data_IF_187543967028
#
_entry.id   IF_187543967028
#
_cell.length_a   1.000
_cell.length_b   1.000
_cell.length_c   1.000
_cell.angle_alpha   90.00
_cell.angle_beta   90.00
_cell.angle_gamma   90.00
#
_symmetry.space_group_name_H-M   'P 1'
#
loop_
_entity.id
_entity.type
_entity.pdbx_description
1 polymer ?
#
# COMPACT_ATOMS: atom_id res chain seq x y z
N UNK A 1 1.03 -13.22 22.84
CA UNK A 1 1.21 -13.97 23.01
C UNK A 1 2.52 -14.69 22.17
N UNK A 2 1.90 -15.01 21.14
CA UNK A 2 2.38 -15.07 19.54
C UNK A 2 3.94 -14.22 19.40
N UNK A 3 3.97 -12.97 19.29
CA UNK A 3 4.56 -12.31 19.08
C UNK A 3 5.59 -11.99 20.31
N UNK A 4 5.45 -12.00 21.55
CA UNK A 4 6.49 -12.63 22.80
C UNK A 4 7.23 -13.59 22.53
N UNK A 5 6.60 -15.05 22.29
CA UNK A 5 7.41 -16.21 22.18
C UNK A 5 8.39 -16.20 20.98
N UNK A 6 7.67 -15.58 19.65
CA UNK A 6 8.63 -15.20 18.49
C UNK A 6 9.97 -14.15 18.76
N UNK A 7 9.94 -13.27 20.10
CA UNK A 7 10.91 -12.44 20.57
C UNK A 7 12.22 -13.22 21.25
N UNK A 8 11.00 -14.00 22.31
CA UNK A 8 12.14 -14.70 23.36
C UNK A 8 12.80 -15.69 22.46
N UNK A 9 11.97 -16.50 21.63
CA UNK A 9 13.09 -17.56 20.55
C UNK A 9 14.20 -16.94 19.54
N UNK A 10 13.92 -15.49 19.02
CA UNK A 10 15.06 -15.07 18.82
C UNK A 10 15.93 -14.34 19.46
N UNK A 11 15.82 -14.41 20.11
CA UNK A 11 16.95 -14.50 21.57
C UNK A 11 17.55 -15.17 21.97
N UNK A 12 16.76 -15.84 22.45
CA UNK A 12 17.30 -17.35 23.34
C UNK A 12 18.36 -17.89 22.44
N UNK A 13 17.65 -18.49 21.14
CA UNK A 13 18.08 -19.44 19.76
C UNK A 13 19.49 -19.18 19.69
N UNK A 14 19.89 -17.69 19.03
CA UNK A 14 21.29 -17.43 18.85
C UNK A 14 22.40 -17.32 20.14
N UNK A 15 21.77 -17.05 20.85
CA UNK A 15 22.77 -16.63 22.05
C UNK A 15 23.17 -18.03 22.69
N UNK A 16 22.17 -19.34 22.93
CA UNK A 16 22.35 -20.89 23.36
C UNK A 16 23.12 -21.24 22.02
N UNK A 17 22.88 -20.95 21.24
CA UNK A 17 23.50 -21.72 19.72
C UNK A 17 24.83 -20.86 19.71
N UNK A 18 25.93 -19.79 20.45
CA UNK A 18 26.62 -19.44 20.21
C UNK A 18 27.57 -19.79 21.75
N UNK A 19 26.77 -19.83 22.87
CA UNK A 19 26.95 -20.45 23.84
C UNK A 19 27.71 -22.04 23.56
N UNK A 20 26.84 -22.49 23.33
CA UNK A 20 26.75 -24.02 23.07
C UNK A 20 28.29 -24.34 21.97
N UNK A 21 28.14 -23.37 20.76
CA UNK A 21 29.88 -23.48 20.02
C UNK A 21 30.50 -23.17 21.24
N UNK A 22 31.07 -22.00 21.55
CA UNK A 22 32.77 -21.59 22.46
C UNK A 22 32.53 -22.38 23.20
N UNK A 23 31.52 -22.95 24.45
CA UNK A 23 31.52 -24.25 25.13
C UNK A 23 32.27 -25.44 24.24
N UNK A 24 32.07 -25.41 23.46
CA UNK A 24 32.59 -27.09 22.71
C UNK A 24 33.81 -27.07 22.47
N UNK A 25 34.61 -25.51 21.91
CA UNK A 25 36.14 -25.31 21.81
C UNK A 25 37.03 -25.80 23.01
N UNK A 26 38.01 -26.27 22.71
CA UNK A 26 38.81 -26.92 23.46
C UNK A 26 39.32 -25.66 24.37
N UNK A 27 39.89 -25.39 25.35
CA UNK A 27 40.32 -24.24 25.96
C UNK A 27 41.44 -24.06 25.89
N UNK A 28 42.39 -24.84 25.56
CA UNK A 28 43.77 -24.65 25.06
C UNK A 28 43.71 -23.56 23.64
N UNK A 29 42.25 -23.91 23.01
CA UNK A 29 42.27 -22.87 21.71
C UNK A 29 41.37 -21.42 22.05
N UNK A 30 41.00 -21.96 23.27
CA UNK A 30 40.02 -19.93 23.29
C UNK A 30 41.36 -19.22 24.28
N UNK A 31 42.24 -19.32 24.47
CA UNK A 31 43.50 -19.01 24.89
C UNK A 31 43.96 -18.40 23.86
N UNK A 32 44.00 -19.01 22.93
CA UNK A 32 45.35 -18.55 21.63
C UNK A 32 44.26 -17.53 20.22
N UNK A 33 45.15 -16.20 20.17
CA UNK A 33 44.54 -15.71 19.36
C UNK A 33 43.64 -16.16 17.87
N UNK A 34 42.79 -15.49 17.63
CA UNK A 34 42.19 -16.47 16.16
C UNK A 34 42.72 -16.23 15.32
N UNK A 35 43.64 -17.18 14.61
CA UNK A 35 44.58 -16.16 13.06
C UNK A 35 43.50 -15.58 12.20
N UNK A 36 43.99 -14.57 11.57
CA UNK A 36 43.03 -13.97 10.63
C UNK A 36 42.46 -15.16 9.52
N UNK A 37 41.32 -14.64 9.03
CA UNK A 37 40.71 -15.61 8.03
C UNK A 37 41.63 -15.00 6.24
N UNK A 38 41.81 -16.29 6.18
CA UNK A 38 41.93 -16.28 5.01
C UNK A 38 41.48 -15.22 3.87
N UNK A 39 41.85 -14.66 2.89
CA UNK A 39 41.43 -13.83 2.42
C UNK A 39 40.61 -14.66 1.06
N UNK A 40 39.71 -15.21 0.38
CA UNK A 40 39.24 -15.72 -0.11
C UNK A 40 38.27 -14.39 -1.58
N UNK A 41 39.14 -15.37 -2.37
CA UNK A 41 38.27 -14.70 -4.45
C UNK A 41 36.87 -14.33 -3.66
N UNK A 42 36.53 -13.06 -4.36
CA UNK A 42 35.02 -12.65 -4.23
C UNK A 42 34.29 -12.67 -5.43
N UNK A 43 32.85 -13.27 -5.26
CA UNK A 43 32.23 -13.22 -6.89
C UNK A 43 32.32 -11.71 -7.22
N UNK A 44 32.59 -10.73 -6.94
CA UNK A 44 32.79 -9.45 -7.70
C UNK A 44 33.86 -9.18 -8.40
N UNK A 45 34.73 -9.55 -7.83
CA UNK A 45 36.44 -10.13 -9.09
C UNK A 45 36.36 -10.77 -10.27
N UNK A 46 34.87 -11.81 -10.48
CA UNK A 46 34.69 -12.52 -11.83
C UNK A 46 34.31 -11.34 -12.73
N UNK A 47 33.75 -10.38 -12.37
CA UNK A 47 33.14 -9.28 -12.95
C UNK A 47 34.06 -8.19 -13.37
N UNK A 48 34.84 -8.77 -14.27
CA UNK A 48 36.64 -7.88 -14.36
C UNK A 48 35.99 -6.55 -14.70
N UNK A 49 35.24 -6.44 -15.57
CA UNK A 49 35.54 -4.88 -16.22
C UNK A 49 34.47 -4.10 -15.12
N UNK A 50 33.93 -4.06 -14.25
CA UNK A 50 33.61 -3.74 -12.73
C UNK A 50 34.71 -3.46 -12.09
N UNK A 51 35.42 -4.51 -11.89
CA UNK A 51 36.63 -4.54 -10.30
C UNK A 51 37.69 -4.06 -11.09
N UNK A 52 38.02 -3.86 -12.74
CA UNK A 52 38.92 -3.00 -13.00
C UNK A 52 38.89 -1.39 -13.21
N UNK A 53 37.60 -0.90 -12.40
CA UNK A 53 37.50 0.60 -12.48
C UNK A 53 37.11 0.94 -11.51
N UNK A 54 37.15 -0.02 -10.08
CA UNK A 54 37.25 0.45 -8.65
C UNK A 54 38.90 0.40 -8.18
N UNK A 55 38.81 1.72 -7.10
CA UNK A 55 39.94 2.29 -6.37
C UNK A 55 40.36 0.54 -5.49
N UNK A 56 41.76 1.27 -5.41
CA UNK A 56 42.29 0.21 -4.33
C UNK A 56 41.54 0.23 -2.71
N UNK A 57 41.41 1.18 -2.35
CA UNK A 57 40.18 1.54 -0.91
C UNK A 57 39.13 0.46 -1.34
N UNK A 58 37.92 0.80 -2.66
CA UNK A 58 37.10 0.23 -2.51
C UNK A 58 37.50 -1.57 -3.06
N UNK A 59 38.38 -1.67 -3.54
CA UNK A 59 38.35 -3.34 -3.50
C UNK A 59 38.61 -3.33 -1.92
N UNK A 60 39.44 -3.30 -1.51
CA UNK A 60 39.79 -3.49 -0.20
C UNK A 60 38.15 -3.35 0.83
N UNK A 61 37.43 -2.65 0.52
CA UNK A 61 36.28 -2.16 1.47
C UNK A 61 35.39 -3.90 1.01
N UNK A 62 35.07 -3.62 -0.71
CA UNK A 62 34.46 -4.97 -0.89
C UNK A 62 35.02 -6.49 -0.52
N UNK A 63 36.28 -6.92 -0.44
CA UNK A 63 36.87 -7.97 0.23
C UNK A 63 36.55 -7.73 1.76
N UNK A 64 36.55 -6.79 2.62
CA UNK A 64 36.14 -6.49 3.88
C UNK A 64 34.37 -7.27 4.19
N UNK A 65 33.72 -6.57 3.10
CA UNK A 65 32.71 -6.56 3.49
C UNK A 65 31.94 -8.60 3.18
N UNK A 66 32.64 -8.88 2.27
CA UNK A 66 32.68 -10.40 1.79
C UNK A 66 33.05 -11.38 3.03
N UNK A 67 34.28 -10.60 3.57
CA UNK A 67 35.21 -11.47 4.66
C UNK A 67 34.17 -12.11 6.04
N UNK A 68 33.35 -11.11 6.31
CA UNK A 68 32.92 -10.43 7.62
C UNK A 68 30.88 -11.14 7.31
N UNK A 69 30.75 -12.37 6.48
CA UNK A 69 29.33 -12.85 6.08
C UNK A 69 28.53 -12.35 6.77
N UNK A 70 28.73 -12.76 8.23
CA UNK A 70 27.59 -12.67 9.18
C UNK A 70 27.11 -10.99 9.12
N UNK A 71 28.29 -10.09 9.51
CA UNK A 71 27.83 -8.72 9.10
C UNK A 71 26.92 -8.18 8.12
N UNK A 72 27.87 -8.73 6.70
CA UNK A 72 27.39 -8.13 5.72
C UNK A 72 25.76 -8.18 5.78
N UNK A 73 25.68 -9.48 5.99
CA UNK A 73 23.39 -9.92 6.11
C UNK A 73 22.59 -9.13 7.51
N UNK A 74 23.88 -8.78 8.38
CA UNK A 74 22.79 -8.48 9.68
C UNK A 74 22.76 -7.01 9.40
N UNK A 75 23.73 -6.39 8.43
CA UNK A 75 23.98 -5.04 8.08
C UNK A 75 22.41 -4.92 6.98
N UNK A 76 22.63 -5.66 6.20
CA UNK A 76 21.97 -5.82 4.78
C UNK A 76 20.42 -5.93 4.83
N UNK A 77 19.61 -7.17 5.60
CA UNK A 77 18.32 -7.17 6.39
C UNK A 77 18.31 -6.35 7.27
N UNK A 78 19.11 -6.06 8.57
CA UNK A 78 18.61 -4.29 9.06
C UNK A 78 17.66 -3.21 8.27
N UNK A 79 18.94 -3.06 7.30
CA UNK A 79 18.20 -1.63 6.52
C UNK A 79 17.41 -2.56 5.62
N UNK A 80 17.40 -3.34 4.52
CA UNK A 80 16.36 -3.82 3.79
C UNK A 80 14.98 -3.89 4.83
N UNK A 81 14.82 -4.66 5.87
CA UNK A 81 13.76 -4.63 6.86
C UNK A 81 12.87 -3.38 7.26
N UNK A 82 13.73 -2.55 7.91
CA UNK A 82 13.21 -1.44 8.02
C UNK A 82 12.78 -0.18 6.59
N UNK A 83 13.67 -0.07 5.93
CA UNK A 83 12.82 0.15 4.37
C UNK A 83 11.60 -0.62 4.05
N UNK A 84 11.85 -1.82 3.92
CA UNK A 84 10.77 -2.46 3.53
C UNK A 84 9.39 -2.15 4.60
N UNK A 85 9.51 -1.68 5.61
CA UNK A 85 8.26 -1.16 6.78
C UNK A 85 8.16 -0.05 6.43
N UNK A 86 8.77 0.85 6.18
CA UNK A 86 8.47 2.18 6.06
C UNK A 86 7.81 2.07 4.81
N UNK A 87 8.69 1.51 3.37
CA UNK A 87 7.96 1.60 2.44
C UNK A 87 6.66 1.10 2.35
N UNK A 88 6.19 0.35 3.32
CA UNK A 88 4.81 -0.21 2.65
C UNK A 88 3.94 0.50 3.71
N UNK A 89 4.54 0.92 4.93
CA UNK A 89 3.54 2.08 5.90
C UNK A 89 3.33 3.60 4.43
N UNK A 90 4.02 4.26 4.42
CA UNK A 90 3.90 5.12 3.74
C UNK A 90 2.84 4.69 2.03
N UNK A 91 3.15 3.42 1.66
CA UNK A 91 2.43 2.81 0.52
C UNK A 91 1.09 2.53 1.05
N UNK A 92 0.93 1.83 1.83
CA UNK A 92 -0.73 2.07 2.52
C UNK A 92 -1.17 3.41 2.66
N UNK A 93 -0.16 4.12 3.45
CA UNK A 93 -1.19 5.96 3.64
C UNK A 93 -1.28 6.41 2.25
N UNK A 94 -0.57 6.35 1.08
CA UNK A 94 -0.72 6.23 -0.09
C UNK A 94 -2.21 6.20 -0.57
N UNK A 95 -1.81 4.73 -0.77
CA UNK A 95 -3.59 3.79 -1.18
C UNK A 95 -4.63 4.27 -1.07
N UNK A 96 -4.18 4.72 0.55
CA UNK A 96 -5.78 4.94 1.16
C UNK A 96 -6.54 6.96 1.68
N UNK A 97 -4.96 7.22 1.16
CA UNK A 97 -5.54 8.66 1.54
C UNK A 97 -6.12 9.53 0.25
N UNK A 98 -6.42 9.10 -1.05
CA UNK A 98 -6.98 9.89 -2.24
C UNK A 98 -8.52 8.92 -2.31
N UNK A 99 -8.77 7.60 -1.67
CA UNK A 99 -10.03 7.10 -1.91
C UNK A 99 -11.02 7.57 -2.20
N UNK A 100 -11.64 9.08 -1.30
CA UNK A 100 -12.55 9.77 -1.55
C UNK A 100 -12.62 10.87 -2.65
N UNK A 101 -11.35 11.45 -3.23
CA UNK A 101 -11.10 12.16 -3.97
C UNK A 101 -11.36 10.58 -5.06
N UNK A 102 -10.18 9.83 -5.83
CA UNK A 102 -10.61 9.16 -7.09
C UNK A 102 -12.16 8.69 -6.60
N UNK A 103 -12.95 8.27 -5.83
CA UNK A 103 -14.26 7.93 -5.45
C UNK A 103 -15.60 8.53 -6.10
N UNK A 104 -15.37 9.63 -5.42
CA UNK A 104 -16.24 10.77 -5.42
C UNK A 104 -16.10 11.91 -6.24
N UNK A 105 -15.12 12.40 -7.10
CA UNK A 105 -14.60 13.35 -8.11
C UNK A 105 -14.18 12.55 -9.11
N UNK A 106 -13.62 11.72 -9.27
CA UNK A 106 -12.91 11.49 -10.39
C UNK A 106 -13.92 10.38 -11.16
N UNK A 107 -14.58 9.46 -10.38
CA UNK A 107 -15.81 8.43 -10.77
C UNK A 107 -16.72 8.27 -10.43
N UNK A 108 -17.60 8.84 -9.63
CA UNK A 108 -19.07 9.40 -9.37
C UNK A 108 -19.46 10.83 -8.93
N UNK A 109 -20.05 11.38 -10.01
CA UNK A 109 -20.53 12.46 -10.22
C UNK A 109 -21.59 13.14 -9.53
N UNK A 110 -22.74 12.27 -9.05
CA UNK A 110 -23.54 12.54 -8.61
C UNK A 110 -23.83 12.69 -6.97
N UNK A 111 -24.21 13.13 -6.56
CA UNK A 111 -24.68 13.61 -4.89
C UNK A 111 -25.22 12.51 -4.00
N UNK A 112 -26.33 12.34 -4.60
CA UNK A 112 -27.32 11.07 -4.06
C UNK A 112 -28.15 10.37 -5.27
N UNK A 113 -28.77 8.77 -4.71
CA UNK A 113 -29.62 8.26 -5.68
C UNK A 113 -30.98 8.52 -5.30
N UNK A 114 -31.96 8.53 -5.45
CA UNK A 114 -33.52 8.81 -5.29
C UNK A 114 -34.21 7.93 -5.76
N UNK A 115 -34.93 6.27 -4.66
CA UNK A 115 -35.10 5.47 -5.40
C UNK A 115 -36.65 5.76 -4.88
N UNK A 116 -37.32 5.10 -6.15
CA UNK A 116 -39.10 5.47 -6.34
C UNK A 116 -39.90 4.17 -5.89
N UNK A 117 -40.92 4.33 -5.30
CA UNK A 117 -41.56 3.30 -4.91
C UNK A 117 -42.21 2.56 -6.20
N UNK A 118 -42.17 1.92 -5.96
CA UNK A 118 -43.42 1.22 -7.65
C UNK A 118 -45.07 1.72 -7.37
N UNK A 119 -45.54 1.58 -8.58
CA UNK A 119 -46.85 1.98 -8.81
C UNK A 119 -47.52 3.49 -7.75
N UNK A 120 -46.97 4.31 -8.13
CA UNK A 120 -47.39 5.33 -7.51
C UNK A 120 -48.20 6.41 -7.91
N UNK A 121 -49.01 6.98 -7.60
CA UNK A 121 -49.97 7.71 -8.06
C UNK A 121 -49.66 8.99 -9.11
N UNK A 122 -49.89 9.29 -9.93
CA UNK A 122 -49.57 10.66 -10.99
C UNK A 122 -49.26 11.43 -10.03
N UNK A 123 -50.06 12.25 -9.09
CA UNK A 123 -50.02 13.12 -8.13
C UNK A 123 -48.75 13.18 -7.48
N UNK A 124 -48.49 12.65 -6.74
CA UNK A 124 -47.38 11.96 -6.29
C UNK A 124 -45.80 12.35 -7.04
N UNK A 125 -45.57 11.83 -7.94
CA UNK A 125 -44.62 11.77 -9.41
C UNK A 125 -44.69 13.49 -9.98
N UNK A 126 -45.96 14.33 -9.68
CA UNK A 126 -45.88 15.58 -9.85
C UNK A 126 -44.98 16.41 -8.64
N UNK A 127 -45.07 16.03 -7.76
CA UNK A 127 -44.46 16.37 -6.61
C UNK A 127 -42.93 16.33 -6.58
N UNK A 128 -42.57 14.86 -6.52
CA UNK A 128 -40.85 14.83 -7.00
C UNK A 128 -40.34 15.62 -7.79
N UNK A 129 -41.14 15.51 -8.98
CA UNK A 129 -41.13 16.51 -10.58
C UNK A 129 -40.52 17.73 -10.11
N UNK A 130 -41.44 18.64 -9.25
CA UNK A 130 -41.24 19.96 -8.66
C UNK A 130 -39.88 20.01 -7.86
N UNK A 131 -39.81 18.68 -7.24
CA UNK A 131 -38.68 19.43 -6.31
C UNK A 131 -37.37 18.79 -7.41
N UNK A 132 -37.01 17.74 -8.15
CA UNK A 132 -36.62 17.48 -9.14
C UNK A 132 -36.01 18.91 -9.98
N UNK A 133 -36.98 19.77 -10.46
CA UNK A 133 -36.94 20.47 -11.42
C UNK A 133 -36.36 22.27 -10.15
N UNK A 134 -36.28 21.74 -9.13
CA UNK A 134 -36.23 22.85 -8.25
C UNK A 134 -34.84 23.68 -8.45
N UNK A 135 -34.54 24.96 -8.25
CA UNK A 135 -32.94 25.23 -8.61
C UNK A 135 -31.74 25.16 -7.38
N UNK A 136 -32.08 23.93 -6.29
CA UNK A 136 -30.99 23.20 -5.86
C UNK A 136 -30.62 22.54 -6.16
N UNK A 137 -31.13 21.58 -7.49
CA UNK A 137 -31.00 20.53 -8.45
C UNK A 137 -30.52 21.02 -9.36
N UNK A 138 -29.29 20.39 -9.77
CA UNK A 138 -28.26 20.96 -11.10
C UNK A 138 -28.99 20.15 -12.25
N UNK A 139 -28.64 19.11 -12.17
CA UNK A 139 -29.05 18.26 -13.15
C UNK A 139 -30.00 16.57 -12.47
N UNK A 140 -30.62 16.04 -13.35
CA UNK A 140 -31.22 14.21 -12.82
C UNK A 140 -30.95 13.78 -13.75
N UNK A 141 -30.66 12.17 -13.63
CA UNK A 141 -30.67 11.23 -14.49
C UNK A 141 -31.83 9.86 -14.32
N UNK A 142 -32.73 10.10 -14.94
CA UNK A 142 -33.90 9.06 -14.89
C UNK A 142 -33.20 7.28 -14.92
N UNK A 143 -33.15 6.32 -14.34
CA UNK A 143 -32.83 5.45 -14.25
C UNK A 143 -33.14 3.68 -13.60
N UNK A 144 -32.84 2.78 -13.88
CA UNK A 144 -33.54 1.84 -13.24
C UNK A 144 -31.88 1.39 -12.14
N UNK A 145 -32.63 0.98 -11.23
CA UNK A 145 -31.83 0.54 -10.13
C UNK A 145 -32.42 -0.29 -9.26
N UNK A 146 -31.75 -1.80 -9.14
CA UNK A 146 -31.69 -2.79 -8.21
C UNK A 146 -30.52 -3.25 -7.54
N UNK A 147 -30.86 -4.17 -6.49
CA UNK A 147 -29.65 -4.56 -5.75
C UNK A 147 -29.94 -6.24 -6.49
N UNK A 148 -28.75 -6.82 -6.37
CA UNK A 148 -28.28 -7.96 -6.71
C UNK A 148 -27.41 -8.51 -5.90
N UNK A 149 -27.68 -9.55 -5.46
CA UNK A 149 -26.67 -10.46 -4.68
C UNK A 149 -25.91 -11.94 -5.11
N UNK A 150 -24.45 -11.48 -5.00
CA UNK A 150 -23.63 -12.76 -5.00
C UNK A 150 -22.79 -13.03 -4.10
N UNK A 151 -22.66 -14.71 -3.77
CA UNK A 151 -21.99 -14.85 -2.36
C UNK A 151 -20.23 -15.07 -3.27
N UNK A 152 -19.47 -14.03 -2.42
CA UNK A 152 -18.51 -13.69 -2.90
C UNK A 152 -17.27 -13.46 -1.34
N UNK A 153 -15.92 -13.58 -1.86
CA UNK A 153 -15.03 -13.43 -0.82
C UNK A 153 -14.31 -14.48 0.01
N UNK A 154 -13.68 -14.37 0.87
CA UNK A 154 -12.52 -15.32 1.68
C UNK A 154 -13.39 -16.12 2.79
N UNK A 155 -14.58 -15.34 3.26
CA UNK A 155 -15.55 -15.73 3.86
C UNK A 155 -16.80 -16.48 3.39
N UNK A 156 -17.02 -16.36 2.00
CA UNK A 156 -18.49 -16.32 1.47
C UNK A 156 -19.58 -16.03 1.69
N UNK A 157 -19.32 -14.60 2.20
CA UNK A 157 -20.12 -13.64 2.59
C UNK A 157 -21.61 -13.54 1.51
N UNK A 158 -22.49 -13.20 1.67
CA UNK A 158 -23.53 -12.56 0.54
C UNK A 158 -23.11 -10.90 0.00
N UNK A 159 -22.86 -10.63 -1.10
CA UNK A 159 -22.56 -9.33 -1.51
C UNK A 159 -23.39 -8.68 -2.22
N UNK A 160 -23.92 -7.97 -1.85
CA UNK A 160 -24.83 -7.03 -2.87
C UNK A 160 -24.19 -6.24 -3.76
N UNK A 161 -24.71 -6.06 -4.87
CA UNK A 161 -24.03 -5.28 -6.18
C UNK A 161 -25.60 -4.60 -6.50
N UNK A 162 -24.76 -3.10 -6.45
CA UNK A 162 -25.42 -1.72 -6.87
C UNK A 162 -25.80 -2.11 -8.16
N UNK A 163 -27.22 -2.50 -9.13
CA UNK A 163 -26.94 -2.43 -10.66
C UNK A 163 -27.80 -1.29 -11.10
N UNK A 164 -26.95 -0.50 -11.69
CA UNK A 164 -27.41 0.86 -12.49
C UNK A 164 -28.07 0.81 -14.19
N UNK A 165 -29.08 0.59 -14.52
CA UNK A 165 -29.43 0.44 -15.79
C UNK A 165 -30.03 1.71 -16.56
N UNK A 166 -28.91 2.15 -17.23
CA UNK A 166 -29.09 3.49 -17.97
C UNK A 166 -29.93 3.05 -19.62
N UNK A 167 -30.52 4.25 -19.95
CA UNK A 167 -31.59 4.47 -21.25
C UNK A 167 -30.39 4.45 -22.42
N UNK A 168 -30.71 3.64 -23.33
CA UNK A 168 -29.94 3.45 -24.40
C UNK A 168 -29.40 4.83 -24.82
N UNK A 169 -30.46 5.77 -25.25
CA UNK A 169 -30.45 7.25 -25.51
C UNK A 169 -29.16 8.18 -24.78
N UNK A 170 -29.06 7.91 -23.59
CA UNK A 170 -28.60 8.29 -22.29
C UNK A 170 -26.63 7.97 -22.22
N UNK A 171 -26.33 7.34 -23.43
CA UNK A 171 -24.95 6.98 -23.45
C UNK A 171 -24.16 7.88 -23.38
N UNK A 172 -24.52 9.27 -23.86
CA UNK A 172 -23.52 10.07 -23.83
C UNK A 172 -23.64 11.17 -21.92
N UNK A 173 -24.46 10.75 -21.57
CA UNK A 173 -24.75 11.64 -20.32
C UNK A 173 -24.38 10.45 -18.86
N UNK A 174 -23.87 9.34 -19.41
CA UNK A 174 -23.29 8.25 -18.54
C UNK A 174 -22.23 8.83 -17.95
N UNK A 175 -21.27 9.27 -18.89
CA UNK A 175 -20.07 10.08 -18.84
C UNK A 175 -20.21 11.25 -17.41
N UNK A 176 -21.39 11.70 -17.46
CA UNK A 176 -21.71 13.26 -16.69
C UNK A 176 -22.10 12.47 -14.99
N UNK A 177 -22.14 11.61 -15.20
CA UNK A 177 -23.13 10.92 -13.75
C UNK A 177 -21.73 9.92 -13.33
N UNK A 178 -21.13 8.94 -14.05
CA UNK A 178 -20.07 8.21 -13.63
C UNK A 178 -19.23 7.95 -15.08
N UNK A 179 -18.23 8.43 -14.82
CA UNK A 179 -16.84 8.18 -15.44
C UNK A 179 -16.09 6.38 -15.35
N UNK A 180 -17.12 5.39 -16.23
CA UNK A 180 -16.54 4.36 -16.56
C UNK A 180 -15.41 4.25 -17.33
N UNK A 181 -13.77 3.50 -17.12
CA UNK A 181 -13.01 3.04 -17.57
C UNK A 181 -12.01 1.96 -16.71
N UNK A 182 -11.46 1.88 -17.43
CA UNK A 182 -10.04 0.47 -17.14
C UNK A 182 -8.94 1.38 -16.64
N UNK A 183 -8.86 0.87 -15.10
CA UNK A 183 -7.32 1.30 -14.99
C UNK A 183 -5.83 1.09 -15.62
N UNK A 184 -6.06 -0.31 -15.89
CA UNK A 184 -4.46 -0.52 -16.37
C UNK A 184 -4.13 -0.09 -17.78
N UNK A 185 -5.63 0.40 -18.38
CA UNK A 185 -5.17 0.74 -19.79
C UNK A 185 -5.62 2.16 -20.05
N UNK A 186 -6.61 2.81 -19.04
CA UNK A 186 -6.97 4.15 -18.89
C UNK A 186 -7.91 4.77 -20.03
N UNK A 187 -8.47 3.44 -20.70
CA UNK A 187 -9.54 3.52 -21.52
C UNK A 187 -10.89 3.81 -20.86
N UNK A 188 -11.68 4.63 -21.40
CA UNK A 188 -13.74 5.03 -21.33
C UNK A 188 -13.70 3.64 -21.91
N UNK A 189 -14.56 2.77 -20.49
CA UNK A 189 -15.30 1.71 -21.10
C UNK A 189 -17.04 2.54 -21.71
N UNK A 190 -17.56 1.83 -22.51
CA UNK A 190 -18.69 2.21 -23.14
C UNK A 190 -19.41 0.92 -22.53
N UNK A 191 -21.05 1.90 -22.49
CA UNK A 191 -22.19 0.38 -22.15
C UNK A 191 -22.50 -0.20 -23.90
N UNK A 192 -22.85 -1.70 -23.71
CA UNK A 192 -22.74 -2.27 -24.78
C UNK A 192 -24.06 -2.76 -24.61
N UNK A 193 -24.55 -3.83 -25.77
CA UNK A 193 -25.92 -4.81 -25.60
C UNK A 193 -25.13 -6.35 -25.76
N UNK A 194 -23.70 -6.61 -25.46
CA UNK A 194 -22.95 -7.66 -25.43
C UNK A 194 -22.75 -7.94 -23.74
N UNK A 195 -22.83 -7.24 -22.57
CA UNK A 195 -22.57 -7.25 -21.65
C UNK A 195 -22.73 -6.12 -20.80
N UNK A 196 -22.69 -6.10 -19.43
CA UNK A 196 -22.95 -5.72 -18.22
C UNK A 196 -20.86 -5.49 -17.95
N UNK A 197 -20.76 -3.97 -17.53
CA UNK A 197 -19.33 -3.17 -16.87
C UNK A 197 -19.53 -3.79 -15.74
N UNK A 198 -19.08 -4.21 -14.87
CA UNK A 198 -18.56 -4.50 -13.24
C UNK A 198 -17.53 -4.19 -12.50
N UNK A 199 -17.48 -3.65 -11.22
CA UNK A 199 -16.32 -3.36 -10.67
C UNK A 199 -15.51 -4.26 -10.91
N UNK A 200 -14.24 -3.36 -9.90
CA UNK A 200 -12.83 -4.32 -10.64
C UNK A 200 -13.00 -4.63 -9.23
N UNK A 201 -12.91 -4.63 -7.84
CA UNK A 201 -13.28 -5.36 -6.64
C UNK A 201 -13.61 -6.75 -6.88
N UNK A 202 -15.12 -6.58 -7.08
CA UNK A 202 -15.67 -7.52 -7.84
C UNK A 202 -15.59 -8.63 -8.62
N UNK A 203 -15.01 -8.49 -9.60
CA UNK A 203 -14.26 -9.05 -10.08
C UNK A 203 -13.48 -9.64 -9.80
N UNK A 204 -12.66 -8.88 -8.97
CA UNK A 204 -11.38 -9.78 -8.74
C UNK A 204 -11.66 -10.61 -7.28
N UNK A 205 -13.41 -10.13 -6.48
CA UNK A 205 -13.42 -11.05 -5.35
C UNK A 205 -14.14 -12.67 -6.21
N UNK A 206 -14.03 -12.25 -7.48
CA UNK A 206 -14.99 -13.53 -8.21
C UNK A 206 -14.05 -14.33 -9.01
N UNK A 207 -12.68 -13.42 -9.18
CA UNK A 207 -11.69 -14.29 -10.32
C UNK A 207 -12.48 -13.67 -11.87
N UNK A 208 -12.98 -13.25 -12.06
CA UNK A 208 -13.71 -12.58 -13.61
C UNK A 208 -12.51 -12.02 -14.37
N UNK A 209 -13.06 -12.23 -15.51
CA UNK A 209 -12.19 -11.66 -16.83
C UNK A 209 -13.00 -10.85 -17.82
N UNK A 210 -12.89 -10.13 -18.55
CA UNK A 210 -14.09 -9.53 -19.43
C UNK A 210 -14.16 -10.77 -20.15
N UNK A 211 -15.57 -10.98 -20.72
CA UNK A 211 -15.91 -12.50 -21.54
C UNK A 211 -16.57 -13.14 -21.02
N UNK A 212 -16.15 -13.43 -19.16
CA UNK A 212 -16.99 -14.54 -18.88
C UNK A 212 -18.38 -14.04 -18.19
N UNK A 213 -19.27 -14.91 -17.12
CA UNK A 213 -20.87 -14.82 -16.87
C UNK A 213 -20.47 -14.91 -15.60
N UNK A 214 -21.00 -13.95 -14.93
CA UNK A 214 -21.49 -14.51 -13.63
C UNK A 214 -23.08 -14.46 -13.40
N UNK A 215 -23.29 -15.67 -12.61
CA UNK A 215 -24.92 -15.61 -12.33
C UNK A 215 -24.74 -15.04 -10.44
N UNK A 216 -26.02 -14.22 -11.13
CA UNK A 216 -26.39 -13.46 -9.40
C UNK A 216 -27.80 -13.48 -9.12
N UNK A 217 -28.29 -13.76 -8.35
CA UNK A 217 -29.59 -13.47 -7.77
C UNK A 217 -30.16 -11.73 -7.64
N UNK A 218 -31.84 -11.98 -8.06
CA UNK A 218 -32.66 -10.26 -7.95
C UNK A 218 -33.08 -10.48 -6.70
N UNK A 219 -33.84 -9.63 -6.52
CA UNK A 219 -34.31 -9.57 -4.94
C UNK A 219 -36.16 -10.63 -4.79
N UNK A 220 -36.14 -11.28 -6.07
CA UNK A 220 -37.02 -12.66 -5.88
C UNK A 220 -36.27 -14.10 -6.32
N UNK A 221 -34.96 -13.74 -5.32
CA UNK A 221 -34.22 -15.14 -5.32
C UNK A 221 -33.83 -16.11 -6.91
N UNK A 222 -34.06 -15.15 -8.13
CA UNK A 222 -34.53 -15.79 -9.41
C UNK A 222 -32.53 -15.78 -9.72
N UNK A 223 -32.22 -16.91 -10.16
CA UNK A 223 -30.76 -16.62 -10.65
C UNK A 223 -30.72 -15.78 -12.42
N UNK A 224 -29.84 -15.17 -12.55
CA UNK A 224 -29.77 -14.32 -13.52
C UNK A 224 -28.26 -14.40 -14.11
N UNK A 225 -27.81 -15.22 -15.40
CA UNK A 225 -27.16 -14.95 -15.97
C UNK A 225 -26.13 -13.44 -16.69
N UNK A 226 -24.87 -13.10 -15.96
CA UNK A 226 -24.90 -11.58 -17.04
C UNK A 226 -23.05 -11.81 -17.12
N UNK A 227 -23.42 -11.74 -18.89
CA UNK A 227 -21.99 -11.52 -19.59
C UNK A 227 -21.28 -10.03 -18.89
N UNK A 228 -19.78 -10.22 -18.68
CA UNK A 228 -18.73 -8.77 -18.34
C UNK A 228 -18.16 -8.66 -19.87
N UNK A 229 -18.43 -7.73 -20.41
CA UNK A 229 -18.50 -6.60 -20.99
C UNK A 229 -17.43 -5.61 -20.26
N UNK A 230 -16.69 -5.31 -19.79
CA UNK A 230 -15.71 -4.65 -19.25
C UNK A 230 -16.02 -4.78 -17.54
N UNK A 231 -14.31 -4.57 -17.07
CA UNK A 231 -14.12 -4.06 -15.59
C UNK A 231 -13.57 -2.53 -15.16
N UNK A 232 -14.39 -1.71 -15.02
CA UNK A 232 -14.46 -0.62 -14.19
C UNK A 232 -13.69 -0.72 -12.66
N UNK A 233 -12.79 0.56 -12.82
CA UNK A 233 -12.17 1.13 -11.63
C UNK A 233 -13.48 1.61 -10.56
N UNK A 234 -12.96 1.18 -9.50
CA UNK A 234 -14.51 1.67 -8.40
C UNK A 234 -13.62 1.20 -6.80
N UNK A 235 -13.66 1.93 -5.96
CA UNK A 235 -12.74 2.26 -4.99
C UNK A 235 -14.23 1.24 -3.46
N UNK A 236 -14.93 1.48 -4.12
CA UNK A 236 -16.17 1.44 -2.63
C UNK A 236 -17.42 0.38 -3.32
N UNK A 237 -17.46 -0.36 -2.75
CA UNK A 237 -19.12 -1.26 -3.36
C UNK A 237 -18.89 -1.90 -4.36
N UNK A 238 -19.53 -2.73 -4.97
CA UNK A 238 -19.75 -3.82 -5.63
C UNK A 238 -20.89 -3.21 -6.81
N UNK A 239 -20.17 -2.90 -8.19
CA UNK A 239 -21.07 -2.01 -9.00
C UNK A 239 -21.93 -2.73 -9.73
N UNK A 240 -22.80 -2.99 -11.11
CA UNK A 240 -23.27 -3.61 -12.21
C UNK A 240 -23.63 -2.39 -13.24
N UNK A 241 -22.81 -1.90 -14.24
CA UNK A 241 -23.35 -1.27 -15.12
C UNK A 241 -23.74 -1.38 -16.50
N UNK A 242 -25.46 -1.30 -16.85
CA UNK A 242 -25.53 -1.90 -18.34
C UNK A 242 -26.46 -1.13 -18.79
N UNK A 243 -26.44 -1.00 -20.39
CA UNK A 243 -27.87 -0.64 -20.79
C UNK A 243 -29.53 -1.37 -20.85
N UNK A 244 -30.61 -0.76 -20.68
CA UNK A 244 -31.55 -0.97 -20.86
C UNK A 244 -31.75 -2.43 -22.01
N UNK A 245 -31.38 -2.00 -22.85
CA UNK A 245 -31.30 -3.37 -24.12
C UNK A 245 -30.39 -4.13 -23.84
N UNK A 246 -29.47 -4.45 -22.88
CA UNK A 246 -28.86 -5.82 -22.24
C UNK A 246 -29.52 -5.95 -21.13
N UNK A 247 -30.48 -5.29 -20.23
CA UNK A 247 -31.05 -5.94 -19.13
C UNK A 247 -31.88 -6.61 -19.95
N UNK A 248 -32.95 -6.12 -20.39
CA UNK A 248 -33.98 -6.51 -21.06
C UNK A 248 -33.58 -8.22 -21.26
N UNK A 249 -32.50 -8.61 -22.30
CA UNK A 249 -32.32 -9.70 -22.52
C UNK A 249 -31.11 -10.82 -21.31
N UNK A 250 -30.78 -9.57 -20.84
CA UNK A 250 -30.32 -10.81 -19.72
C UNK A 250 -31.62 -11.39 -18.48
N UNK A 251 -32.53 -10.41 -18.23
CA UNK A 251 -33.55 -10.50 -17.08
C UNK A 251 -34.98 -10.70 -18.27
N UNK A 252 -35.42 -10.77 -19.25
CA UNK A 252 -36.28 -10.83 -20.01
C UNK A 252 -37.13 -9.95 -19.34
N UNK A 253 -37.57 -9.05 -19.08
CA UNK A 253 -38.65 -7.88 -18.69
C UNK A 253 -37.24 -6.60 -18.96
N UNK A 254 -38.32 -5.60 -19.31
CA UNK A 254 -37.91 -4.29 -19.63
C UNK A 254 -37.24 -3.63 -18.67
N UNK A 255 -36.50 -2.76 -18.34
CA UNK A 255 -35.87 -2.23 -16.82
C UNK A 255 -37.20 -0.91 -17.56
N UNK A 256 -38.00 -0.66 -15.79
CA UNK A 256 -38.51 0.39 -15.59
C UNK A 256 -37.70 1.35 -14.55
N UNK A 257 -37.85 2.86 -15.21
CA UNK A 257 -37.04 3.47 -14.22
C UNK A 257 -37.36 4.00 -13.29
N UNK A 258 -37.33 3.22 -11.97
CA UNK A 258 -37.53 3.65 -10.58
C UNK A 258 -37.10 4.23 -9.54
N UNK A 259 -35.31 4.74 -10.29
CA UNK A 259 -34.90 6.10 -9.34
C UNK A 259 -34.39 7.06 -10.30
N UNK A 260 -33.48 7.97 -9.46
CA UNK A 260 -32.98 9.30 -10.18
C UNK A 260 -31.78 9.04 -9.31
N UNK A 261 -30.34 9.75 -10.35
CA UNK A 261 -29.36 10.47 -10.21
C UNK A 261 -29.11 11.04 -10.24
N UNK A 262 -29.29 12.46 -8.88
CA UNK A 262 -29.18 13.75 -8.69
C UNK A 262 -27.82 14.39 -8.18
N UNK A 263 -27.55 15.46 -9.20
CA UNK A 263 -25.95 16.46 -8.91
C UNK A 263 -26.96 17.57 -8.34
N UNK A 264 -26.59 18.09 -7.30
CA UNK A 264 -26.64 19.61 -6.66
C UNK A 264 -26.21 20.60 -7.20
N UNK A 265 -26.89 21.86 -7.46
CA UNK A 265 -26.02 22.79 -7.88
C UNK A 265 -25.04 23.37 -7.15
N UNK A 266 -25.32 23.48 -5.46
CA UNK A 266 -24.57 23.49 -4.23
C UNK A 266 -23.92 22.20 -3.91
N UNK A 267 -23.65 21.12 -3.54
CA UNK A 267 -22.95 20.10 -2.70
C UNK A 267 -22.25 19.96 -1.77
N UNK A 268 -22.81 21.23 -0.89
CA UNK A 268 -22.33 20.96 0.36
C UNK A 268 -22.88 20.29 1.07
N UNK A 269 -22.26 19.63 2.72
CA UNK A 269 -22.54 19.04 3.20
C UNK A 269 -24.32 19.26 3.76
N UNK A 270 -24.45 20.18 3.97
CA UNK A 270 -25.64 20.98 4.87
C UNK A 270 -26.92 20.79 3.49
N UNK A 271 -26.87 20.89 2.69
CA UNK A 271 -27.48 21.01 1.42
C UNK A 271 -27.80 19.87 1.08
N UNK A 272 -26.60 18.97 0.52
CA UNK A 272 -27.04 17.07 0.60
C UNK A 272 -28.26 17.04 1.25
N UNK A 273 -28.06 17.42 2.74
CA UNK A 273 -28.89 16.73 4.12
C UNK A 273 -29.75 17.46 3.78
N UNK A 274 -30.11 18.45 3.35
CA UNK A 274 -31.43 19.32 3.76
C UNK A 274 -32.33 18.82 2.65
N UNK A 275 -31.65 18.32 0.71
CA UNK A 275 -32.53 18.18 0.07
C UNK A 275 -32.67 16.67 0.06
N UNK A 276 -31.92 15.45 0.81
CA UNK A 276 -32.35 14.36 0.83
C UNK A 276 -33.17 14.12 1.76
N UNK A 277 -33.18 15.30 3.33
CA UNK A 277 -34.72 14.68 4.14
C UNK A 277 -35.72 15.65 2.56
N UNK A 278 -35.71 16.49 2.35
CA UNK A 278 -36.87 16.71 1.53
C UNK A 278 -37.39 15.88 0.79
N UNK A 279 -36.27 14.99 -0.52
CA UNK A 279 -36.98 14.01 -1.18
C UNK A 279 -37.18 12.58 -0.15
N UNK A 280 -36.77 12.30 0.92
CA UNK A 280 -37.08 11.30 1.47
C UNK A 280 -38.63 11.35 2.42
N UNK A 281 -39.14 12.46 2.63
CA UNK A 281 -40.65 12.90 3.16
C UNK A 281 -41.39 12.86 1.91
N UNK A 282 -41.32 12.23 0.57
CA UNK A 282 -42.14 12.40 0.21
C UNK A 282 -42.29 10.70 0.12
N UNK A 283 -43.86 10.83 -0.25
CA UNK A 283 -44.56 9.67 0.07
C UNK A 283 -44.23 8.56 -0.94
N UNK A 284 -43.79 8.56 -2.26
CA UNK A 284 -43.28 7.59 -3.46
C UNK A 284 -41.93 7.79 -3.52
N UNK A 285 -41.32 8.37 -2.35
CA UNK A 285 -39.66 8.09 -2.23
C UNK A 285 -39.58 6.64 -1.32
N UNK A 286 -39.17 5.69 -1.91
CA UNK A 286 -38.44 4.43 -1.25
C UNK A 286 -37.55 4.64 -0.49
N UNK A 287 -36.55 5.64 -0.67
CA UNK A 287 -35.22 5.94 -0.10
C UNK A 287 -34.40 6.57 -1.32
N UNK A 288 -33.26 7.25 -0.39
CA UNK A 288 -32.10 8.04 -0.45
C UNK A 288 -30.77 8.01 -0.18
N UNK A 289 -29.75 7.25 -0.97
CA UNK A 289 -28.37 7.27 -0.98
C UNK A 289 -27.90 8.46 -0.90
N UNK A 290 -27.32 8.83 -0.19
CA UNK A 290 -26.36 9.98 -0.11
C UNK A 290 -25.03 9.51 -0.16
N UNK A 291 -23.95 10.39 -1.50
CA UNK A 291 -22.50 9.80 -1.57
C UNK A 291 -21.77 10.59 -0.68
N UNK A 292 -22.41 11.62 0.12
CA UNK A 292 -21.27 12.15 1.39
C UNK A 292 -21.38 11.57 2.66
N UNK A 293 -22.75 10.61 3.05
CA UNK A 293 -22.48 9.45 3.84
C UNK A 293 -20.90 8.95 3.74
N UNK A 294 -21.83 8.51 2.66
CA UNK A 294 -20.16 7.19 2.10
C UNK A 294 -19.12 8.05 2.06
N UNK A 295 -18.62 9.16 2.05
CA UNK A 295 -17.79 10.01 1.80
C UNK A 295 -17.05 10.18 3.83
N UNK A 296 -18.17 10.34 4.46
CA UNK A 296 -18.01 10.41 6.12
C UNK A 296 -17.03 9.20 6.33
N UNK A 297 -18.29 8.13 6.40
CA UNK A 297 -17.31 6.47 6.24
C UNK A 297 -16.43 6.27 6.03
N UNK A 298 -15.96 6.80 4.94
CA UNK A 298 -14.48 6.58 4.44
C UNK A 298 -13.35 7.09 5.09
N UNK A 299 -13.65 8.90 5.48
CA UNK A 299 -12.72 9.52 6.18
C UNK A 299 -12.55 8.90 7.27
N UNK A 300 -13.89 8.15 8.21
CA UNK A 300 -13.27 7.92 9.52
C UNK A 300 -12.66 6.69 9.60
N UNK A 301 -12.80 5.87 8.24
CA UNK A 301 -11.73 4.50 8.60
C UNK A 301 -10.30 4.95 7.85
N UNK A 302 -10.40 6.06 7.13
CA UNK A 302 -9.18 6.46 6.57
C UNK A 302 -8.21 6.93 7.38
N UNK A 303 -8.94 7.94 8.54
CA UNK A 303 -8.20 8.50 9.76
C UNK A 303 -7.99 7.83 10.70
N UNK A 304 -8.54 6.66 10.88
CA UNK A 304 -8.34 5.55 11.90
C UNK A 304 -7.15 4.25 11.16
N UNK A 305 -7.00 4.04 9.68
CA UNK A 305 -5.82 3.27 9.80
C UNK A 305 -4.71 4.42 9.53
N UNK A 306 -4.71 5.78 9.33
CA UNK A 306 -3.41 6.80 9.30
C UNK A 306 -2.94 7.24 10.59
N UNK A 307 -3.58 7.04 11.45
CA UNK A 307 -3.14 6.73 13.09
C UNK A 307 -2.24 5.57 13.42
N UNK A 308 -2.63 4.10 12.73
CA UNK A 308 -2.12 3.20 12.60
C UNK A 308 -0.69 2.87 12.00
N UNK A 309 -1.11 3.72 10.57
CA UNK A 309 -0.21 3.64 10.09
C UNK A 309 1.55 4.27 10.45
N UNK A 310 0.70 5.38 10.66
CA UNK A 310 1.68 6.58 11.37
C UNK A 310 2.41 5.83 13.05
N UNK A 311 1.99 4.97 13.70
CA UNK A 311 2.64 4.08 14.40
C UNK A 311 3.66 3.25 13.88
N UNK A 312 3.23 2.73 12.86
CA UNK A 312 4.00 1.66 12.30
C UNK A 312 5.42 2.68 11.75
N UNK A 313 5.05 3.60 10.76
CA UNK A 313 5.94 4.64 10.38
C UNK A 313 7.22 4.62 11.38
N UNK A 314 6.73 5.53 12.28
CA UNK A 314 7.31 5.90 13.59
C UNK A 314 8.50 4.37 14.20
N UNK A 315 7.99 3.57 14.55
CA UNK A 315 8.38 2.48 14.91
C UNK A 315 9.80 1.62 13.77
N UNK A 316 9.40 1.83 12.77
CA UNK A 316 10.21 1.46 11.14
C UNK A 316 11.47 2.41 11.39
N UNK A 317 10.96 4.13 11.72
CA UNK A 317 12.02 4.95 11.92
C UNK A 317 13.14 4.59 13.07
N UNK A 318 12.53 4.27 14.42
CA UNK A 318 13.20 4.05 15.68
C UNK A 318 14.13 2.78 15.17
N UNK A 319 13.63 1.79 14.33
CA UNK A 319 13.85 0.32 14.10
C UNK A 319 15.42 0.66 13.57
N UNK A 320 14.88 1.39 12.01
CA UNK A 320 16.17 1.91 11.51
C UNK A 320 17.07 2.53 11.91
N UNK A 321 16.96 3.57 12.75
CA UNK A 321 18.37 4.07 13.69
C UNK A 321 18.89 3.51 14.95
N UNK A 322 18.39 2.14 15.52
CA UNK A 322 18.27 1.43 16.70
C UNK A 322 19.57 0.17 15.86
N UNK A 323 19.05 -0.22 14.83
CA UNK A 323 19.83 -1.03 13.72
C UNK A 323 21.30 -0.19 13.44
N UNK A 324 20.94 0.51 12.55
CA UNK A 324 22.36 1.17 11.84
C UNK A 324 23.36 1.70 12.85
N UNK A 325 22.98 2.65 13.94
CA UNK A 325 23.70 2.74 15.50
C UNK A 325 24.67 1.45 15.85
N UNK A 326 23.58 0.41 16.39
CA UNK A 326 24.04 -0.69 16.96
C UNK A 326 25.07 -1.62 16.10
N UNK A 327 24.66 -1.46 14.40
CA UNK A 327 25.83 -2.07 13.84
C UNK A 327 27.09 -1.57 12.97
N UNK A 328 26.95 -0.12 13.61
CA UNK A 328 27.71 0.97 13.43
C UNK A 328 28.91 0.72 14.72
N UNK A 329 28.62 0.74 15.80
CA UNK A 329 28.98 0.43 17.45
C UNK A 329 29.91 -0.55 17.17
N UNK A 330 29.17 -2.44 16.68
CA UNK A 330 30.05 -2.75 16.26
C UNK A 330 31.10 -3.12 15.33
N UNK A 331 30.54 -2.78 14.38
CA UNK A 331 32.01 -1.91 13.32
C UNK A 331 33.11 -1.41 14.07
N UNK A 332 33.03 -0.65 14.84
CA UNK A 332 33.97 0.57 15.21
C UNK A 332 34.84 -0.50 16.28
N UNK A 333 34.06 -1.27 17.41
CA UNK A 333 34.77 -2.04 18.19
C UNK A 333 35.62 -2.75 17.89
N UNK A 334 35.08 -3.69 16.90
CA UNK A 334 35.77 -4.67 16.14
C UNK A 334 36.87 -4.65 15.84
N UNK A 335 37.01 -3.51 14.79
CA UNK A 335 38.28 -2.93 14.72
C UNK A 335 39.25 -1.47 15.00
N UNK A 336 38.88 -1.55 16.04
CA UNK A 336 39.71 -0.40 17.04
C UNK A 336 40.84 -0.53 17.04
N UNK A 337 41.59 -1.55 17.24
CA UNK A 337 43.35 -2.05 17.28
C UNK A 337 43.43 -1.38 15.69
N UNK A 338 43.34 -2.21 14.54
CA UNK A 338 42.89 -1.79 12.80
C UNK A 338 43.00 -0.25 13.01
N UNK A 339 41.95 0.62 13.53
CA UNK A 339 42.40 1.97 13.32
C UNK A 339 43.39 2.99 14.11
N UNK A 340 43.20 2.23 15.37
CA UNK A 340 44.48 2.99 16.23
C UNK A 340 45.83 2.85 15.37
N UNK A 341 46.22 1.54 14.61
CA UNK A 341 47.37 1.38 14.12
C UNK A 341 47.11 2.44 12.69
N UNK A 342 46.36 2.53 12.27
CA UNK A 342 46.12 3.66 10.85
C UNK A 342 46.43 4.97 11.34
N UNK A 343 45.78 5.16 12.44
CA UNK A 343 45.63 6.75 13.17
C UNK A 343 46.87 7.20 13.66
N UNK A 344 47.97 5.65 13.70
CA UNK A 344 49.42 6.13 14.54
C UNK A 344 50.35 6.49 13.09
N UNK A 345 50.18 5.50 12.08
CA UNK A 345 50.14 5.91 10.69
C UNK A 345 50.24 7.63 10.31
N UNK A 346 49.59 8.67 10.78
CA UNK A 346 49.70 9.88 10.48
C UNK A 346 47.96 9.92 9.66
N UNK A 347 47.01 9.20 9.52
CA UNK A 347 46.02 9.21 9.17
C UNK A 347 45.12 10.18 10.01
N UNK A 348 44.23 11.26 9.28
CA UNK A 348 43.03 12.25 9.81
C UNK A 348 42.04 11.50 10.42
N UNK A 349 41.67 12.38 11.44
CA UNK A 349 40.12 11.50 11.69
C UNK A 349 38.98 10.95 11.06
N UNK A 350 39.07 12.03 10.00
CA UNK A 350 38.02 12.14 9.41
C UNK A 350 38.31 11.07 7.96
N UNK A 351 39.50 10.76 7.59
CA UNK A 351 39.83 9.21 7.01
C UNK A 351 39.64 8.45 7.23
N UNK A 352 39.94 7.93 8.70
CA UNK A 352 39.99 6.85 9.61
C UNK A 352 38.31 6.29 9.70
N UNK A 353 37.67 7.45 10.16
CA UNK A 353 36.08 7.29 10.08
C UNK A 353 35.68 6.87 8.81
N UNK A 354 35.71 7.48 7.93
CA UNK A 354 35.30 7.34 5.89
C UNK A 354 35.96 5.88 5.74
N UNK A 355 36.89 5.77 6.24
CA UNK A 355 37.53 4.02 5.71
C UNK A 355 36.55 2.69 6.62
N UNK A 356 35.95 3.44 7.36
CA UNK A 356 35.17 2.28 7.77
C UNK A 356 33.85 2.11 7.87
N UNK A 357 33.04 3.58 7.69
CA UNK A 357 31.85 4.38 7.43
C UNK A 357 31.48 3.61 5.94
N UNK A 358 32.18 3.77 5.23
CA UNK A 358 32.31 3.58 3.86
C UNK A 358 31.39 1.93 3.31
N UNK A 359 31.78 0.66 4.36
CA UNK A 359 31.60 -0.55 4.43
C UNK A 359 29.84 -0.15 4.78
N UNK A 360 29.48 0.18 5.70
CA UNK A 360 28.50 0.40 6.24
C UNK A 360 27.21 1.28 5.22
N UNK A 361 27.93 2.66 4.25
CA UNK A 361 27.24 2.96 3.03
C UNK A 361 26.71 2.10 2.04
N UNK A 362 28.21 1.14 1.44
CA UNK A 362 27.66 0.27 0.46
C UNK A 362 26.79 -0.54 0.83
N UNK A 363 26.55 -1.23 1.97
CA UNK A 363 25.60 -2.06 2.41
C UNK A 363 24.21 -1.56 2.37
N UNK A 364 24.12 -0.02 3.05
CA UNK A 364 23.07 0.40 3.30
C UNK A 364 22.23 0.90 1.76
N UNK A 365 22.88 1.26 0.74
CA UNK A 365 22.56 1.38 -0.61
C UNK A 365 22.15 0.52 -0.95
N UNK A 366 22.77 -1.14 -1.08
CA UNK A 366 22.52 -2.72 -1.28
C UNK A 366 21.10 -2.50 -0.87
N UNK A 367 21.02 -2.25 0.54
CA UNK A 367 20.01 -2.59 1.69
C UNK A 367 19.00 -1.40 0.87
N UNK A 368 18.74 -0.21 0.62
CA UNK A 368 18.09 0.20 0.21
C UNK A 368 17.01 -0.30 -0.87
N UNK A 369 18.09 -0.96 -1.85
CA UNK A 369 17.03 -1.54 -2.93
C UNK A 369 16.71 -2.47 -2.75
N UNK A 370 17.19 -3.97 -2.22
CA UNK A 370 16.11 -4.89 -1.58
C UNK A 370 15.13 -4.31 -0.64
N UNK A 371 15.31 -3.23 0.25
CA UNK A 371 14.33 -3.20 0.79
C UNK A 371 13.26 -2.63 0.03
N UNK A 372 13.38 -1.92 -0.94
CA UNK A 372 12.69 -1.43 -1.94
C UNK A 372 11.30 -2.57 -2.52
N UNK A 373 12.45 -3.58 -3.01
CA UNK A 373 11.59 -4.84 -3.30
C UNK A 373 10.59 -5.79 -2.21
N UNK A 374 11.44 -5.77 -1.24
CA UNK A 374 10.50 -6.43 0.06
C UNK A 374 9.20 -5.64 0.55
N UNK A 375 9.87 -4.45 0.29
CA UNK A 375 8.49 -3.22 0.71
C UNK A 375 7.73 -3.14 -0.16
N UNK A 376 7.54 -3.58 -1.64
CA UNK A 376 7.03 -3.17 -2.55
C UNK A 376 5.60 -5.09 -2.83
N UNK A 377 6.53 -5.93 -2.34
CA UNK A 377 5.95 -7.36 -2.13
C UNK A 377 5.36 -6.86 -0.69
N UNK A 378 5.64 -6.58 0.03
CA UNK A 378 4.62 -6.30 1.31
C UNK A 378 3.25 -5.40 1.64
N UNK A 379 3.87 -4.34 0.39
CA UNK A 379 2.86 -3.27 0.44
C UNK A 379 1.51 -3.93 -0.53
N UNK A 380 1.96 -4.81 -1.76
CA UNK A 380 1.18 -5.76 -2.35
C UNK A 380 0.21 -6.60 -1.91
N UNK A 381 0.97 -7.52 -0.83
CA UNK A 381 0.28 -7.95 -0.01
C UNK A 381 -0.72 -7.56 0.89
N UNK A 382 -0.24 -6.65 1.96
CA UNK A 382 -1.27 -5.65 2.45
C UNK A 382 -2.50 -4.88 1.70
N UNK A 383 -2.28 -4.72 0.89
CA UNK A 383 -3.42 -4.22 -0.23
C UNK A 383 -4.16 -5.37 -0.61
N UNK A 384 -3.68 -5.92 -0.88
CA UNK A 384 -4.75 -7.24 -0.78
C UNK A 384 -5.78 -7.91 0.09
N UNK A 385 -5.37 -8.36 1.47
CA UNK A 385 -6.13 -8.58 2.34
C UNK A 385 -6.52 -7.51 3.26
N UNK A 386 -5.79 -6.22 3.31
CA UNK A 386 -6.38 -5.30 4.61
C UNK A 386 -8.01 -4.67 4.45
N UNK A 387 -8.09 -4.50 2.93
CA UNK A 387 -9.23 -3.89 2.66
C UNK A 387 -10.82 -4.92 2.65
N UNK A 388 -11.56 -4.55 3.79
CA UNK A 388 -13.22 -5.38 3.72
C UNK A 388 -13.52 -5.58 1.83
N UNK A 389 -14.13 -6.41 2.07
CA UNK A 389 -14.68 -7.05 1.07
C UNK A 389 -15.59 -6.28 -0.42
N UNK A 390 -15.80 -4.73 0.61
CA UNK A 390 -16.54 -4.15 -0.10
C UNK A 390 -15.55 -2.42 -0.62
N UNK A 391 -14.73 -3.01 -0.24
CA UNK A 391 -13.24 -2.04 -0.43
C UNK A 391 -12.54 -1.96 -1.25
N UNK A 392 -11.73 -1.33 -1.95
CA UNK A 392 -10.67 -1.75 -2.80
C UNK A 392 -9.51 -0.64 -2.50
N UNK A 393 -8.04 -0.96 -2.33
CA UNK A 393 -7.49 0.22 -2.09
C UNK A 393 -6.57 0.50 -3.55
N UNK A 394 -6.27 1.90 -3.23
CA UNK A 394 -5.57 2.29 -5.11
C UNK A 394 -3.88 0.93 -4.77
N UNK A 395 -3.96 0.28 -5.91
CA UNK A 395 -2.41 -0.46 -5.75
C UNK A 395 -1.19 0.64 -6.21
N UNK A 396 -1.20 1.39 -6.65
CA UNK A 396 -0.86 2.55 -7.40
C UNK A 396 0.14 3.16 -6.38
N UNK A 397 1.46 3.19 -6.81
CA UNK A 397 2.66 3.70 -5.81
C UNK A 397 3.23 4.81 -6.43
N UNK A 398 3.53 6.01 -5.57
CA UNK A 398 3.54 7.38 -6.02
C UNK A 398 5.42 7.44 -5.80
N UNK A 399 6.17 8.53 -6.17
CA UNK A 399 7.37 8.28 -6.30
C UNK A 399 7.69 8.94 -5.27
N UNK A 400 6.97 9.52 -3.99
CA UNK A 400 7.31 9.95 -2.57
C UNK A 400 7.86 8.42 -2.14
N UNK A 401 6.96 7.93 -2.26
CA UNK A 401 7.06 6.43 -1.38
C UNK A 401 8.36 5.57 -1.32
N UNK A 402 9.15 5.54 -2.64
CA UNK A 402 10.45 5.50 -2.65
C UNK A 402 11.41 6.45 -2.09
N UNK A 403 11.04 7.84 -2.57
CA UNK A 403 12.55 8.84 -2.09
C UNK A 403 12.16 8.93 -0.73
N UNK A 404 11.19 9.12 0.11
CA UNK A 404 10.73 9.11 1.35
C UNK A 404 12.11 7.91 2.34
N UNK A 405 11.80 7.12 2.40
CA UNK A 405 12.37 6.14 3.08
C UNK A 405 13.99 5.98 2.61
N UNK A 406 14.42 6.12 1.24
CA UNK A 406 15.83 6.74 0.65
C UNK A 406 16.79 7.71 1.38
N UNK A 407 15.86 8.85 1.52
CA UNK A 407 16.44 9.79 2.10
C UNK A 407 16.82 9.82 3.74
N UNK A 408 15.36 9.42 4.27
CA UNK A 408 15.23 9.52 5.55
C UNK A 408 16.62 8.55 6.47
N UNK A 409 16.85 7.10 5.22
CA UNK A 409 18.18 6.42 5.47
C UNK A 409 19.45 7.07 5.46
N UNK A 410 19.54 7.87 4.34
CA UNK A 410 20.62 8.49 3.92
C UNK A 410 20.66 9.68 5.26
N UNK A 411 19.99 10.65 5.34
CA UNK A 411 19.98 10.97 6.92
C UNK A 411 20.64 10.96 7.79
N UNK A 412 19.64 9.58 8.44
CA UNK A 412 20.28 8.72 9.59
C UNK A 412 21.82 8.20 9.56
N UNK A 413 22.40 8.12 8.49
CA UNK A 413 24.06 7.50 7.80
C UNK A 413 24.37 8.72 8.05
N UNK A 414 24.14 9.75 7.83
CA UNK A 414 25.11 11.10 7.69
C UNK A 414 24.91 11.27 9.26
N UNK A 415 24.09 11.22 9.91
CA UNK A 415 24.36 12.04 11.37
C UNK A 415 25.36 10.65 12.51
N UNK A 416 25.08 9.52 11.87
CA UNK A 416 26.11 8.71 12.39
C UNK A 416 27.26 8.20 12.23
N UNK A 417 27.37 9.12 10.45
CA UNK A 417 29.06 9.22 10.70
C UNK A 417 29.44 10.51 11.69
N UNK A 418 28.84 11.54 12.09
CA UNK A 418 29.24 12.60 12.28
C UNK A 418 29.77 11.87 14.07
N UNK A 419 29.00 11.04 14.32
CA UNK A 419 28.85 10.46 15.64
C UNK A 419 29.98 9.34 16.11
N UNK A 420 30.01 8.59 14.77
CA UNK A 420 31.61 7.82 14.94
C UNK A 420 32.39 8.90 14.78
N UNK A 421 32.40 9.67 13.96
CA UNK A 421 33.85 10.68 13.67
C UNK A 421 34.08 11.38 15.15
N UNK A 422 33.23 11.72 15.84
CA UNK A 422 33.37 12.22 17.61
C UNK A 422 34.14 11.21 18.11
N UNK A 423 33.45 10.07 17.82
CA UNK A 423 33.38 8.89 19.10
C UNK A 423 35.21 8.55 18.92
N UNK A 424 35.66 8.25 17.42
CA UNK A 424 37.36 8.30 17.19
C UNK A 424 38.09 9.08 17.46
N UNK A 425 37.53 10.52 17.23
CA UNK A 425 38.64 11.09 17.72
C UNK A 425 38.81 11.43 18.91
N UNK A 426 37.73 11.06 20.01
CA UNK A 426 37.77 10.64 21.55
C UNK A 426 39.07 9.59 22.17
N UNK A 427 39.24 8.64 21.26
CA UNK A 427 40.26 6.84 21.59
C UNK A 427 41.86 7.57 21.74
N UNK A 428 41.98 7.22 23.03
CA UNK A 428 43.59 7.35 23.56
C UNK A 428 43.80 6.21 22.79
N UNK A 429 45.08 6.44 22.22
CA UNK A 429 45.25 5.25 21.05
C UNK A 429 46.13 4.61 21.74
N UNK A 430 47.13 4.76 22.73
CA UNK A 430 48.17 4.39 23.37
C UNK A 430 47.60 3.49 24.60
N UNK A 431 46.32 3.25 25.38
CA UNK A 431 45.51 2.81 25.87
C UNK A 431 45.13 1.68 24.91
N UNK A 432 44.57 1.97 23.86
CA UNK A 432 43.71 1.26 22.82
C UNK A 432 45.22 -0.09 21.96
N UNK A 433 46.30 0.02 22.01
CA UNK A 433 47.07 -0.53 21.40
C UNK A 433 48.08 -1.27 22.65
N UNK A 434 47.79 -1.14 23.85
CA UNK A 434 48.78 -1.46 24.89
C UNK A 434 47.65 -2.35 26.03
N UNK A 435 46.25 -2.80 25.13
CA UNK A 435 45.67 -3.29 26.02
C UNK A 435 45.50 -5.01 25.34
N UNK A 436 47.24 -5.48 24.86
CA UNK A 436 47.32 -6.98 23.97
C UNK A 436 48.22 -7.18 25.17
N UNK A 437 48.47 -6.95 25.95
CA UNK A 437 49.51 -7.59 26.88
C UNK A 437 48.91 -8.15 28.06
#
# INVERSE_FOLDING_TARGET
LVAFLLGLLSAVLPAFAVAKKELWEKPSQLLLPKPPRAGAKIVLERITPLWKRLSFTEKVTMRNIFRYKQRMFMTLFGVAGSIALLFAGLGIRSSVSNLNQQQFEDIIHYDMIVAKQPNTSSALDEELTKLLDSKDVKEYLNVHFETLQKIAGSNKDTQEISTLVFNDRDDKLVDSYVSLHDRDRNKTLKLSNDGAIISEKMAKLLNLKVGDTITVQNSQDESVKIKIAGITEMYMGHFLFMNASYYQKAFGTPSVNNANLITLAEPTKQNVENMAAKFINLPNVYGVVQNNNLKLQISTMVNSLTQVIGILITVSILLAVVVLHNLTNINVSERIHELSTVKVLGFYNNEVSLYIYRETIYLSIIGIFVGFGLGQALHQYMVSIIPPDRIMFDPSIGLATYLLPAVLIGFILIILGFVVNNRLAKLNMLEALSSVE
#
